data_IF_346481569062
#
_entry.id   IF_346481569062
#
_cell.length_a   1.000
_cell.length_b   1.000
_cell.length_c   1.000
_cell.angle_alpha   90.00
_cell.angle_beta   90.00
_cell.angle_gamma   90.00
#
_symmetry.space_group_name_H-M   'P 1'
#
loop_
_entity.id
_entity.type
_entity.pdbx_description
1 polymer ?
#
# COMPACT_ATOMS: atom_id res chain seq x y z
N UNK A 1 12.89 14.17 15.98
CA UNK A 1 11.77 13.56 15.93
C UNK A 1 11.15 14.07 14.59
N UNK A 2 10.81 12.34 13.68
CA UNK A 2 10.13 12.13 12.82
C UNK A 2 9.04 12.42 12.88
N UNK A 3 8.39 13.56 11.91
CA UNK A 3 6.79 13.39 12.27
C UNK A 3 6.37 12.66 11.71
N UNK A 4 5.35 12.02 12.03
CA UNK A 4 4.52 10.64 11.58
C UNK A 4 3.84 10.83 10.57
N UNK A 5 3.34 12.12 9.86
CA UNK A 5 3.14 11.98 8.63
C UNK A 5 3.96 11.82 7.61
N UNK A 6 5.23 11.50 7.54
CA UNK A 6 6.40 10.94 7.17
C UNK A 6 6.21 9.36 6.72
N UNK A 7 5.87 8.82 7.51
CA UNK A 7 4.83 6.95 7.52
C UNK A 7 3.68 7.01 6.86
N UNK A 8 2.98 7.63 7.18
CA UNK A 8 1.70 7.72 7.17
C UNK A 8 1.26 7.50 5.21
N UNK A 9 1.74 9.03 4.71
CA UNK A 9 1.33 9.61 3.62
C UNK A 9 1.87 8.30 2.74
N UNK A 10 3.20 8.04 2.62
CA UNK A 10 3.91 6.85 1.76
C UNK A 10 3.13 5.15 2.23
N UNK A 11 2.85 5.23 3.27
CA UNK A 11 2.26 3.64 4.03
C UNK A 11 0.82 4.02 3.08
N UNK A 12 0.56 4.38 3.34
CA UNK A 12 -1.14 5.02 2.26
C UNK A 12 -1.32 4.95 0.96
N UNK A 13 -0.22 5.49 0.41
CA UNK A 13 -0.02 5.51 -1.05
C UNK A 13 0.64 3.95 -1.34
N UNK A 14 1.41 3.79 -1.03
CA UNK A 14 1.50 1.77 -1.32
C UNK A 14 0.71 1.04 -1.15
N UNK A 15 -0.32 1.14 0.22
CA UNK A 15 -1.31 0.45 0.14
C UNK A 15 -2.65 0.27 -1.34
N UNK A 16 -2.53 1.38 -1.41
CA UNK A 16 -3.39 1.84 -2.63
C UNK A 16 -3.23 1.23 -4.07
N UNK A 17 -1.38 1.62 -3.95
CA UNK A 17 -0.93 0.98 -5.44
C UNK A 17 -0.67 0.04 -5.44
N UNK A 18 -0.88 -1.00 -4.16
CA UNK A 18 -0.35 -2.48 -4.04
C UNK A 18 -2.10 -3.34 -4.57
N UNK A 19 -3.23 -2.51 -3.84
CA UNK A 19 -4.04 -3.22 -4.14
C UNK A 19 -4.38 -2.89 -5.44
N UNK A 20 -4.35 -1.96 -6.13
CA UNK A 20 -4.44 -1.91 -7.72
C UNK A 20 -3.49 -3.02 -8.45
N UNK A 21 -2.27 -3.47 -8.11
CA UNK A 21 -1.12 -4.14 -8.69
C UNK A 21 -2.20 -5.40 -8.42
N UNK A 22 -2.83 -5.84 -6.90
CA UNK A 22 -3.26 -7.06 -7.11
C UNK A 22 -4.55 -7.28 -8.12
N UNK A 23 -5.64 -6.26 -7.85
CA UNK A 23 -6.23 -6.77 -8.72
C UNK A 23 -6.08 -6.16 -10.75
N UNK A 24 -5.31 -5.90 -10.81
CA UNK A 24 -4.49 -5.99 -12.13
C UNK A 24 -4.04 -7.35 -12.24
N UNK A 25 -3.42 -7.78 -11.66
CA UNK A 25 -2.59 -9.06 -12.03
C UNK A 25 -3.61 -9.90 -11.77
N UNK A 26 -5.02 -9.70 -11.01
CA UNK A 26 -5.87 -10.98 -11.03
C UNK A 26 -7.01 -11.00 -12.16
N UNK A 27 -6.81 -9.72 -12.83
CA UNK A 27 -7.90 -9.58 -14.17
C UNK A 27 -9.08 -8.88 -13.70
N UNK A 28 -9.23 -8.72 -12.76
CA UNK A 28 -10.35 -7.60 -12.13
C UNK A 28 -10.11 -6.74 -13.23
N UNK A 29 -9.21 -5.94 -12.76
CA UNK A 29 -9.12 -4.45 -13.19
C UNK A 29 -8.06 -4.23 -14.97
N UNK A 30 -8.88 -4.35 -15.54
CA UNK A 30 -8.52 -4.02 -17.09
C UNK A 30 -7.88 -3.48 -17.44
N UNK A 31 -7.28 -2.87 -19.26
CA UNK A 31 -7.08 -2.08 -19.99
C UNK A 31 -5.71 -1.46 -19.85
N UNK A 32 -4.85 -2.46 -19.55
CA UNK A 32 -2.71 -2.19 -18.87
C UNK A 32 -2.34 -3.62 -19.54
N UNK A 33 -1.31 -3.01 -20.16
CA UNK A 33 -0.57 -4.40 -20.06
C UNK A 33 0.11 -5.10 -18.64
N UNK A 34 -0.34 -4.66 -17.77
CA UNK A 34 -0.47 -5.22 -16.27
C UNK A 34 -1.60 -6.13 -15.96
N UNK A 35 -2.69 -6.04 -16.63
CA UNK A 35 -3.99 -6.82 -16.21
C UNK A 35 -4.08 -7.99 -16.89
N UNK A 36 -4.53 -9.48 -15.78
CA UNK A 36 -4.26 -10.86 -15.79
C UNK A 36 -2.52 -11.02 -16.07
N UNK A 37 -2.24 -10.48 -15.47
CA UNK A 37 -0.27 -11.11 -15.31
C UNK A 37 0.07 -11.35 -13.57
N UNK A 38 0.38 -12.46 -13.94
CA UNK A 38 0.80 -13.41 -12.57
C UNK A 38 1.93 -12.42 -11.79
N UNK A 39 2.96 -11.97 -12.38
CA UNK A 39 4.00 -10.94 -12.10
C UNK A 39 2.90 -9.76 -10.83
N UNK A 40 2.10 -8.82 -11.17
CA UNK A 40 1.27 -7.97 -10.78
C UNK A 40 0.29 -8.86 -9.48
N UNK A 41 0.05 -10.16 -9.55
CA UNK A 41 -0.65 -10.74 -8.59
C UNK A 41 -0.09 -11.30 -7.40
N UNK A 42 1.36 -11.19 -7.47
CA UNK A 42 2.54 -11.95 -6.33
C UNK A 42 2.97 -10.25 -5.78
N UNK A 43 3.28 -9.01 -6.89
CA UNK A 43 3.96 -7.60 -6.34
C UNK A 43 2.78 -7.05 -5.24
N UNK A 44 1.61 -6.79 -6.19
CA UNK A 44 0.53 -6.49 -5.39
C UNK A 44 0.23 -6.56 -4.06
N UNK A 45 0.16 -7.74 -3.47
CA UNK A 45 -0.05 -8.06 -2.25
C UNK A 45 0.92 -7.69 -1.56
N UNK A 46 2.16 -7.74 -1.76
CA UNK A 46 3.81 -7.57 -1.24
C UNK A 46 3.69 -6.26 -0.90
N UNK A 47 3.00 -5.37 -2.34
CA UNK A 47 3.66 -3.99 -1.78
C UNK A 47 2.54 -3.40 -0.87
N UNK A 48 0.92 -4.21 -1.01
CA UNK A 48 0.08 -3.89 0.34
C UNK A 48 0.37 -4.17 1.64
N UNK A 49 0.94 -4.71 1.53
CA UNK A 49 1.34 -5.60 3.33
C UNK A 49 2.44 -4.25 3.55
N UNK A 50 3.19 -3.91 3.15
CA UNK A 50 4.17 -3.28 3.67
C UNK A 50 3.80 -1.68 3.43
N UNK A 51 2.79 -1.38 2.55
CA UNK A 51 1.63 0.01 2.79
C UNK A 51 1.33 -0.02 4.34
N UNK A 52 0.68 -1.01 4.32
CA UNK A 52 -0.34 -1.34 5.33
C UNK A 52 0.54 -1.21 6.66
N UNK A 53 2.00 -1.70 6.63
CA UNK A 53 2.55 -1.74 8.19
C UNK A 53 2.92 -0.52 7.79
N UNK A 54 3.56 0.48 6.70
CA UNK A 54 4.21 1.63 7.18
C UNK A 54 2.89 2.88 7.84
N UNK A 55 1.98 2.38 7.05
CA UNK A 55 0.84 3.15 7.60
C UNK A 55 0.48 2.79 9.07
N UNK A 56 0.02 1.97 9.69
CA UNK A 56 -0.13 1.66 10.87
C UNK A 56 1.75 2.41 11.66
N UNK A 57 2.40 2.35 11.21
CA UNK A 57 3.71 2.53 12.14
C UNK A 57 3.31 4.59 12.03
N UNK A 58 2.44 4.77 11.17
CA UNK A 58 2.65 6.54 11.08
C UNK A 58 1.28 6.40 11.93
N UNK A 59 -0.04 5.90 11.99
CA UNK A 59 -0.93 6.02 12.75
C UNK A 59 -0.79 6.23 14.01
N UNK A 60 0.32 5.01 14.49
CA UNK A 60 0.39 5.12 15.99
C UNK A 60 1.36 5.94 16.50
N UNK A 61 1.93 6.78 15.80
CA UNK A 61 2.71 7.67 16.20
C UNK A 61 2.19 9.23 16.22
N UNK A 62 1.04 9.88 15.25
CA UNK A 62 -0.28 10.26 15.36
C UNK A 62 -1.19 9.90 16.69
N UNK A 63 -1.29 9.09 16.95
CA UNK A 63 -2.09 8.73 18.15
C UNK A 63 -1.04 8.63 19.72
N UNK A 64 -0.16 8.60 19.74
CA UNK A 64 0.80 8.74 20.86
C UNK A 64 1.10 10.66 21.36
N UNK A 65 0.66 10.91 20.29
CA UNK A 65 1.06 12.66 20.51
C UNK A 65 -0.53 13.13 21.23
N UNK A 66 -1.60 12.60 21.15
CA UNK A 66 -2.54 12.93 22.05
C UNK A 66 -2.87 12.59 23.49
N UNK A 67 -1.87 11.80 24.04
CA UNK A 67 -1.14 11.35 25.70
C UNK A 67 -0.06 11.96 26.03
#
# INVERSE_FOLDING_TARGET
MVKAWIFLVPGVLLALTGLVWTLQGLGVIGGSVMSGVTTWAVIGPIVLVVGLVLGFLGLRRLTGRDR
#
